data_IF_124223536617
#
_entry.id   IF_124223536617
#
_cell.length_a   1.000
_cell.length_b   1.000
_cell.length_c   1.000
_cell.angle_alpha   90.00
_cell.angle_beta   90.00
_cell.angle_gamma   90.00
#
_symmetry.space_group_name_H-M   'P 1'
#
loop_
_entity.id
_entity.type
_entity.pdbx_description
1 polymer ?
#
# COMPACT_ATOMS: atom_id res chain seq x y z
N UNK A 1 15.24 13.96 -1.99
CA UNK A 1 14.20 12.92 -2.15
C UNK A 1 13.93 12.26 -1.50
N UNK A 2 12.06 11.35 -1.82
CA UNK A 2 11.94 11.02 -0.41
C UNK A 2 12.03 9.44 -0.79
N UNK A 3 12.23 9.01 0.10
CA UNK A 3 12.18 6.99 0.14
C UNK A 3 10.95 6.53 0.63
N UNK A 4 10.34 5.55 -0.34
CA UNK A 4 9.61 4.54 0.10
C UNK A 4 9.64 3.94 0.98
N UNK A 5 9.02 3.94 2.18
CA UNK A 5 9.28 3.16 3.42
C UNK A 5 8.38 2.33 4.14
N UNK A 6 8.01 1.71 4.87
CA UNK A 6 6.78 0.54 5.43
C UNK A 6 6.09 2.04 6.01
N UNK A 7 4.92 1.83 5.68
CA UNK A 7 3.68 2.93 6.00
C UNK A 7 3.87 4.10 4.59
N UNK A 8 4.13 3.84 3.95
CA UNK A 8 4.22 5.21 3.13
C UNK A 8 3.36 4.92 2.03
N UNK A 9 2.22 5.43 1.73
CA UNK A 9 1.39 5.91 1.00
C UNK A 9 1.90 6.50 -0.32
N UNK A 10 1.67 5.77 -1.80
CA UNK A 10 2.42 5.82 -3.32
C UNK A 10 0.93 6.22 -4.04
N UNK A 11 0.74 6.60 -5.07
CA UNK A 11 0.09 7.02 -6.11
C UNK A 11 0.32 6.18 -7.61
N UNK A 12 0.56 4.86 -8.11
CA UNK A 12 0.86 4.04 -8.91
C UNK A 12 -0.04 3.70 -9.73
N UNK A 13 0.41 3.32 -11.26
CA UNK A 13 -0.88 2.62 -12.14
C UNK A 13 0.12 0.89 -12.32
N UNK A 14 -0.25 0.27 -12.43
CA UNK A 14 -0.04 -1.17 -12.35
C UNK A 14 -1.02 -1.50 -13.29
N UNK A 15 -1.22 -1.16 -14.29
CA UNK A 15 -1.98 -0.94 -15.33
C UNK A 15 -0.83 -1.09 -16.56
N UNK A 16 -0.83 -1.92 -18.06
CA UNK A 16 0.26 -2.05 -18.82
C UNK A 16 -0.13 -0.19 -19.72
N UNK A 17 1.46 -0.11 -19.59
CA UNK A 17 0.90 2.00 -20.06
C UNK A 17 0.62 1.46 -21.21
N UNK A 18 -0.21 2.69 -21.79
CA UNK A 18 -1.05 2.54 -22.56
C UNK A 18 -1.29 4.41 -23.01
N UNK A 19 -0.09 4.65 -23.68
CA UNK A 19 0.43 6.01 -24.09
C UNK A 19 0.18 6.70 -22.74
N UNK A 20 -0.78 8.29 -22.87
CA UNK A 20 -0.59 8.96 -21.46
C UNK A 20 -1.86 8.89 -20.66
N UNK A 21 -2.26 7.90 -20.64
CA UNK A 21 -4.23 8.18 -20.11
C UNK A 21 -3.54 7.93 -18.49
N UNK A 22 -3.99 8.95 -17.69
CA UNK A 22 -3.95 8.74 -16.20
C UNK A 22 -4.59 7.94 -15.21
N UNK A 23 -5.58 7.39 -16.27
CA UNK A 23 -6.74 6.08 -15.81
C UNK A 23 -5.77 5.00 -15.00
N UNK A 24 -5.92 4.73 -13.91
CA UNK A 24 -5.32 3.50 -13.26
C UNK A 24 -4.65 3.96 -12.17
N UNK A 25 -4.13 5.26 -11.63
CA UNK A 25 -3.51 5.83 -10.78
C UNK A 25 -4.12 5.11 -9.83
N UNK A 26 -3.51 4.88 -8.94
CA UNK A 26 -4.41 4.53 -7.50
C UNK A 26 -3.70 4.75 -5.92
N UNK A 27 -3.93 4.79 -4.85
CA UNK A 27 -2.97 4.44 -3.82
C UNK A 27 -3.27 3.07 -3.54
N UNK A 28 -1.40 2.80 -3.02
CA UNK A 28 -0.72 1.91 -2.34
C UNK A 28 -0.83 2.41 -1.10
N UNK A 29 -0.76 1.31 0.15
CA UNK A 29 0.30 1.54 1.07
C UNK A 29 1.52 0.25 1.71
N UNK A 30 2.90 0.83 1.63
CA UNK A 30 3.66 -0.17 1.73
C UNK A 30 3.47 -0.82 2.98
N UNK A 31 3.68 -1.99 2.86
CA UNK A 31 3.90 -2.85 4.31
C UNK A 31 5.11 -3.55 4.86
N UNK A 32 5.71 -3.53 3.50
CA UNK A 32 7.24 -4.84 3.88
C UNK A 32 8.17 -3.76 4.52
N UNK A 33 8.89 -4.50 5.00
CA UNK A 33 10.07 -3.64 5.83
C UNK A 33 10.73 -3.55 4.82
N UNK A 34 11.63 -2.25 5.04
CA UNK A 34 12.75 -1.96 3.77
C UNK A 34 14.03 -3.30 3.91
N UNK A 35 13.85 -3.57 4.28
CA UNK A 35 15.13 -4.98 4.11
C UNK A 35 14.76 -5.65 2.80
N UNK A 36 13.32 -6.03 2.67
CA UNK A 36 12.64 -6.33 1.28
C UNK A 36 13.29 -5.97 0.24
N UNK A 37 13.02 -4.33 0.15
CA UNK A 37 13.26 -3.63 -0.96
C UNK A 37 14.63 -3.76 -0.98
N UNK A 38 15.29 -3.78 -0.50
CA UNK A 38 17.19 -3.40 0.25
C UNK A 38 17.41 -4.42 -0.93
N UNK A 39 17.32 -6.02 -0.82
CA UNK A 39 17.59 -7.27 -1.38
C UNK A 39 17.07 -7.36 -3.14
N UNK A 40 16.04 -7.08 -2.55
CA UNK A 40 14.96 -7.46 -4.01
C UNK A 40 14.30 -6.41 -5.37
N UNK A 41 15.03 -4.66 -4.53
CA UNK A 41 13.87 -4.11 -5.21
C UNK A 41 12.81 -3.62 -5.48
N UNK A 42 11.95 -4.68 -4.55
CA UNK A 42 10.35 -4.78 -4.57
C UNK A 42 10.05 -4.51 -3.50
N UNK A 43 8.45 -4.06 -3.15
CA UNK A 43 7.91 -4.05 -2.40
C UNK A 43 6.61 -4.79 -2.03
N UNK A 44 5.90 -4.79 -0.93
CA UNK A 44 4.74 -5.81 -1.14
C UNK A 44 4.00 -4.33 -0.42
N UNK A 45 2.98 -4.12 -0.94
CA UNK A 45 1.92 -3.16 -0.62
C UNK A 45 0.28 -3.64 -0.69
N UNK A 46 -0.67 -3.08 0.06
CA UNK A 46 -2.04 -3.24 0.07
C UNK A 46 -2.59 -2.41 -0.90
N UNK A 47 -3.96 -2.43 -1.60
CA UNK A 47 -4.53 -1.08 -2.08
C UNK A 47 -5.51 -0.32 -1.20
N UNK A 48 -5.41 0.75 -1.34
CA UNK A 48 -6.70 1.60 -0.83
C UNK A 48 -7.83 1.90 -1.58
N UNK A 49 -8.73 1.79 -1.34
CA UNK A 49 -10.16 1.87 -1.93
C UNK A 49 -11.21 2.75 -1.16
N UNK A 50 -12.00 3.21 -1.74
CA UNK A 50 -13.30 3.80 -0.90
C UNK A 50 -14.34 2.97 -0.63
N UNK A 51 -14.10 2.00 -0.35
CA UNK A 51 -15.32 0.47 -0.57
C UNK A 51 -15.85 1.25 0.93
N UNK A 52 -17.73 1.10 0.50
CA UNK A 52 -18.21 0.65 2.09
C UNK A 52 -18.64 -0.75 2.77
N UNK A 53 -17.56 -1.46 2.00
CA UNK A 53 -18.18 -3.06 2.24
C UNK A 53 -17.01 -2.95 4.09
N UNK A 54 -18.20 -3.49 4.99
CA UNK A 54 -17.19 -3.75 6.74
C UNK A 54 -17.00 -5.03 6.33
N UNK A 55 -15.80 -5.25 6.70
CA UNK A 55 -14.63 -6.41 6.55
C UNK A 55 -13.67 -6.08 7.21
N UNK A 56 -12.83 -7.45 8.25
CA UNK A 56 -12.03 -6.85 9.31
C UNK A 56 -10.67 -7.02 8.91
N UNK A 57 -10.32 -7.01 7.61
CA UNK A 57 -9.32 -6.71 6.91
C UNK A 57 -9.11 -5.50 5.94
N UNK A 58 -10.36 -4.42 5.82
CA UNK A 58 -10.61 -3.65 5.76
C UNK A 58 -10.26 -2.31 6.47
N UNK A 59 -9.19 -1.97 6.86
CA UNK A 59 -9.01 -1.25 7.95
C UNK A 59 -8.90 0.17 7.43
N UNK A 60 -9.81 1.28 7.91
CA UNK A 60 -10.37 2.30 7.14
C UNK A 60 -9.06 3.27 7.84
N UNK A 61 -8.52 3.94 6.73
CA UNK A 61 -7.27 5.12 7.13
C UNK A 61 -7.85 6.07 7.73
N UNK A 62 -7.32 6.39 8.83
CA UNK A 62 -7.19 7.77 9.98
C UNK A 62 -6.51 8.63 10.37
N UNK A 63 -6.35 9.74 10.21
CA UNK A 63 -5.28 11.12 10.54
C UNK A 63 -4.21 11.31 8.91
N UNK A 64 -5.02 10.51 7.96
CA UNK A 64 -4.50 10.76 6.52
C UNK A 64 -5.38 11.85 5.85
N UNK A 65 -4.53 12.28 4.95
CA UNK A 65 -4.83 12.87 3.34
C UNK A 65 -5.63 12.00 2.73
N UNK A 66 -5.24 10.38 2.56
CA UNK A 66 -5.73 9.86 1.77
C UNK A 66 -6.70 9.09 2.38
N UNK A 67 -7.98 9.06 1.78
CA UNK A 67 -9.30 8.58 2.29
C UNK A 67 -9.47 7.34 1.80
N UNK A 68 -10.21 6.51 2.40
CA UNK A 68 -10.46 4.72 2.05
C UNK A 68 -9.89 3.65 3.38
N UNK A 69 -10.41 2.78 2.76
CA UNK A 69 -9.79 1.74 3.62
C UNK A 69 -8.40 0.57 3.03
N UNK A 70 -8.00 0.44 4.14
CA UNK A 70 -6.44 -0.07 3.35
C UNK A 70 -7.26 -1.48 2.76
N UNK A 71 -7.03 -2.18 1.89
CA UNK A 71 -7.53 -3.73 1.75
C UNK A 71 -6.38 -4.94 1.81
N UNK A 72 -6.50 -5.25 2.70
CA UNK A 72 -5.02 -5.97 3.30
C UNK A 72 -5.11 -7.73 2.94
N UNK A 73 -6.12 -8.20 2.71
CA UNK A 73 -6.42 -9.25 1.87
C UNK A 73 -5.73 -9.52 0.44
N UNK A 74 -5.68 -8.21 -0.21
CA UNK A 74 -5.15 -7.81 -1.67
C UNK A 74 -3.72 -7.41 -2.06
N UNK A 75 -3.08 -8.23 -1.28
CA UNK A 75 -1.51 -8.09 -1.17
C UNK A 75 -1.21 -7.80 -2.30
N UNK A 76 -0.31 -6.95 -2.66
CA UNK A 76 0.81 -7.01 -3.98
C UNK A 76 1.80 -6.70 -3.69
N UNK A 77 3.03 -7.35 -4.80
CA UNK A 77 3.89 -7.28 -4.62
C UNK A 77 4.23 -6.19 -6.07
N UNK A 78 5.35 -4.80 -5.71
CA UNK A 78 5.44 -4.21 -6.94
C UNK A 78 6.83 -3.99 -6.94
N UNK A 79 7.45 -4.21 -8.17
CA UNK A 79 8.69 -2.73 -8.69
C UNK A 79 8.31 -1.73 -8.96
N UNK A 80 8.64 -0.86 -7.76
CA UNK A 80 7.92 1.10 -7.93
C UNK A 80 8.94 1.51 -8.70
N UNK A 81 10.49 1.24 -8.82
CA UNK A 81 11.00 1.86 -9.52
C UNK A 81 11.16 1.69 -11.06
N UNK A 82 10.46 0.45 -11.28
CA UNK A 82 10.23 0.47 -12.67
C UNK A 82 8.84 0.92 -13.59
N UNK A 83 8.45 1.95 -12.71
CA UNK A 83 7.07 2.63 -13.25
C UNK A 83 6.79 3.67 -12.46
N UNK A 84 6.16 5.00 -12.98
CA UNK A 84 6.08 6.58 -12.68
C UNK A 84 4.97 6.17 -11.21
N UNK A 85 5.57 6.81 -9.95
CA UNK A 85 4.82 7.04 -8.61
C UNK A 85 4.91 8.09 -8.40
N UNK A 86 4.14 8.51 -7.54
CA UNK A 86 3.92 9.77 -6.35
C UNK A 86 3.79 9.99 -5.17
N UNK A 87 4.82 9.65 -4.33
CA UNK A 87 4.89 9.80 -2.69
C UNK A 87 4.19 10.91 -2.32
N UNK A 88 2.65 10.04 -1.36
CA UNK A 88 1.59 11.02 -1.29
C UNK A 88 1.74 11.01 0.30
N UNK A 89 2.43 10.22 1.07
CA UNK A 89 2.59 10.98 2.77
C UNK A 89 3.05 9.30 3.59
N UNK A 90 3.04 9.36 4.65
CA UNK A 90 3.56 8.44 5.60
C UNK A 90 2.24 8.39 6.61
N UNK A 91 2.02 7.27 6.79
CA UNK A 91 0.84 7.02 8.31
C UNK A 91 1.51 6.71 9.60
N UNK A 92 1.10 7.10 10.39
CA UNK A 92 1.45 6.86 11.82
C UNK A 92 1.77 5.91 12.52
N UNK A 93 2.56 5.76 13.08
CA UNK A 93 3.20 4.36 13.82
C UNK A 93 2.15 3.57 14.22
N UNK A 94 0.75 4.40 15.01
CA UNK A 94 -0.05 3.72 15.36
C UNK A 94 -0.92 3.00 14.73
N UNK A 95 -0.99 3.15 13.39
CA UNK A 95 -1.70 3.03 12.48
C UNK A 95 -1.04 2.15 11.76
N UNK A 96 0.42 2.16 11.72
CA UNK A 96 0.88 0.98 11.28
C UNK A 96 1.28 -0.01 11.69
N UNK A 97 1.34 0.28 13.03
CA UNK A 97 1.14 -1.05 14.11
C UNK A 97 -0.20 -2.47 13.78
N UNK A 98 -1.59 -0.99 13.48
CA UNK A 98 -2.47 -1.87 13.60
C UNK A 98 -2.75 -2.81 12.24
N UNK A 99 -2.43 -2.17 11.26
CA UNK A 99 -2.25 -2.96 9.32
C UNK A 99 -1.48 -4.45 10.17
N UNK A 100 -0.03 -3.83 10.18
CA UNK A 100 0.94 -5.05 10.73
C UNK A 100 0.14 -6.11 11.10
N UNK A 101 -0.63 -5.87 12.64
CA UNK A 101 -1.09 -6.76 13.53
C UNK A 101 -2.11 -7.82 12.70
N UNK A 102 -2.90 -7.03 11.88
CA UNK A 102 -3.63 -7.55 11.15
C UNK A 102 -3.49 -8.39 9.70
N UNK A 103 -2.06 -7.90 9.31
CA UNK A 103 -1.69 -9.09 8.13
C UNK A 103 -1.05 -9.82 8.63
N UNK A 104 -0.59 -9.90 9.79
CA UNK A 104 0.11 -11.41 10.75
C UNK A 104 -1.01 -12.50 10.92
N UNK A 105 -2.51 -11.73 11.27
CA UNK A 105 -3.39 -12.81 11.33
C UNK A 105 -3.67 -13.58 9.61
N UNK A 106 -3.65 -12.99 8.74
CA UNK A 106 -3.97 -13.50 7.32
C UNK A 106 -3.09 -14.55 7.32
N UNK A 107 -2.24 -14.82 8.07
CA UNK A 107 -0.81 -16.11 7.69
C UNK A 107 -0.79 -16.83 8.93
N UNK A 108 -2.10 -16.48 9.52
CA UNK A 108 -1.95 -17.66 10.84
C UNK A 108 -2.49 -18.78 10.28
N UNK A 109 -1.30 -19.57 11.00
CA UNK A 109 -2.29 -21.25 11.26
C UNK A 109 -3.64 -21.73 11.23
N UNK A 110 -4.95 -21.46 10.53
CA UNK A 110 -5.87 -21.76 10.70
C UNK A 110 -6.26 -23.32 11.43
#
# INVERSE_FOLDING_TARGET
>A
MVSIKQGSIIKISLDPKQGHEQKGYRPYICLSHSVVTKYSNIAIFAPISNTKRDYPFYVPLKGTKTTGKVLLDQLVTIDFNARDYRYVEDVTEGLLDNLLARVKVLFEKG
#
